data_IF_631883278798
#
_entry.id   IF_631883278798
#
_cell.length_a   1.000
_cell.length_b   1.000
_cell.length_c   1.000
_cell.angle_alpha   90.00
_cell.angle_beta   90.00
_cell.angle_gamma   90.00
#
_symmetry.space_group_name_H-M   'P 1'
#
loop_
_entity.id
_entity.type
_entity.pdbx_description
1 polymer ?
#
# COMPACT_ATOMS: atom_id res chain seq x y z
N UNK A 1 70.94 -12.52 38.66
CA UNK A 1 69.89 -13.05 37.84
C UNK A 1 69.00 -12.05 38.29
N UNK A 2 68.54 -11.32 37.16
CA UNK A 2 67.40 -9.74 37.32
C UNK A 2 66.23 -10.66 36.65
N UNK A 3 65.21 -10.19 37.58
CA UNK A 3 63.72 -10.74 37.50
C UNK A 3 63.45 -10.07 35.86
N UNK A 4 62.89 -10.95 34.67
CA UNK A 4 62.03 -10.62 33.60
C UNK A 4 61.00 -10.12 33.83
N UNK A 5 60.37 -8.77 33.90
CA UNK A 5 59.18 -8.42 34.09
C UNK A 5 58.30 -9.03 33.23
N UNK A 6 56.86 -9.49 34.19
CA UNK A 6 55.50 -9.98 33.59
C UNK A 6 55.60 -8.75 32.52
N UNK A 7 55.41 -8.98 31.67
CA UNK A 7 55.07 -8.65 30.12
C UNK A 7 53.15 -8.13 30.29
N UNK A 8 52.85 -7.35 30.63
CA UNK A 8 51.31 -7.09 31.37
C UNK A 8 50.86 -7.31 29.50
N UNK A 9 49.81 -8.14 29.40
CA UNK A 9 49.02 -8.44 28.34
C UNK A 9 48.12 -7.02 28.10
N UNK A 10 48.40 -6.46 27.29
CA UNK A 10 47.13 -5.44 27.41
C UNK A 10 45.78 -5.82 27.29
N UNK A 11 44.74 -5.84 27.95
CA UNK A 11 43.44 -5.50 28.24
C UNK A 11 42.55 -5.16 27.41
N UNK A 12 41.82 -6.71 26.79
CA UNK A 12 40.71 -6.50 25.51
C UNK A 12 40.30 -5.50 25.46
N UNK A 13 39.87 -5.12 23.93
CA UNK A 13 39.28 -3.23 23.74
C UNK A 13 37.93 -3.54 23.91
N UNK A 14 37.01 -4.94 23.59
CA UNK A 14 36.06 -5.60 24.01
C UNK A 14 35.64 -6.09 25.24
N UNK A 15 35.62 -5.18 26.49
CA UNK A 15 35.25 -5.42 27.72
C UNK A 15 33.90 -6.63 27.93
N UNK A 16 33.80 -7.46 28.81
CA UNK A 16 32.46 -8.74 28.68
C UNK A 16 30.87 -7.77 28.49
N UNK A 17 30.96 -6.35 29.33
CA UNK A 17 29.46 -5.78 28.95
C UNK A 17 29.57 -5.17 27.76
N UNK A 18 31.38 -4.49 26.81
CA UNK A 18 30.85 -4.40 25.83
C UNK A 18 30.53 -5.21 24.63
N UNK A 19 31.24 -6.63 25.02
CA UNK A 19 30.82 -7.57 24.17
C UNK A 19 29.11 -7.86 24.11
N UNK A 20 28.39 -8.00 25.35
CA UNK A 20 27.20 -8.24 25.12
C UNK A 20 26.70 -7.34 24.42
N UNK A 21 26.67 -5.67 24.13
CA UNK A 21 26.47 -5.01 23.08
C UNK A 21 26.86 -4.76 21.92
N UNK A 22 27.86 -5.56 21.86
CA UNK A 22 28.69 -5.91 20.79
C UNK A 22 27.24 -7.04 19.67
N UNK A 23 26.98 -7.79 20.73
CA UNK A 23 26.16 -9.04 20.09
C UNK A 23 25.09 -8.40 20.04
N UNK A 24 24.24 -7.45 20.50
CA UNK A 24 23.12 -6.75 20.16
C UNK A 24 23.31 -5.96 18.99
N UNK A 25 24.16 -5.33 18.51
CA UNK A 25 24.39 -4.57 17.65
C UNK A 25 24.06 -5.69 16.44
N UNK A 26 25.37 -6.52 16.49
CA UNK A 26 25.33 -7.50 15.30
C UNK A 26 24.51 -8.10 15.04
N UNK A 27 23.23 -8.79 15.93
CA UNK A 27 21.79 -8.99 16.03
C UNK A 27 21.14 -8.33 15.49
N UNK A 28 20.81 -6.75 15.75
CA UNK A 28 20.17 -6.18 14.81
C UNK A 28 20.51 -5.92 13.58
N UNK A 29 21.75 -5.26 13.42
CA UNK A 29 21.82 -5.47 12.15
C UNK A 29 22.07 -7.18 10.99
N UNK A 30 22.08 -8.06 11.58
CA UNK A 30 21.54 -8.97 10.64
C UNK A 30 19.95 -9.14 10.59
N UNK A 31 19.33 -8.89 11.91
CA UNK A 31 17.71 -8.61 11.20
C UNK A 31 17.18 -7.55 9.89
N UNK A 32 18.16 -6.36 10.31
CA UNK A 32 18.10 -5.15 9.13
C UNK A 32 18.44 -5.64 8.11
N UNK A 33 19.17 -6.33 8.05
CA UNK A 33 20.24 -7.36 6.61
C UNK A 33 19.19 -7.54 6.07
N UNK A 34 18.85 -8.74 6.27
CA UNK A 34 18.01 -9.65 5.85
C UNK A 34 16.71 -9.26 5.56
N UNK A 35 15.97 -8.42 6.50
CA UNK A 35 14.75 -7.55 6.17
C UNK A 35 15.00 -6.28 4.77
N UNK A 36 16.27 -5.96 5.05
CA UNK A 36 16.44 -4.58 3.19
C UNK A 36 16.73 -5.59 2.38
N UNK A 37 17.50 -6.58 2.28
CA UNK A 37 17.41 -8.03 1.56
C UNK A 37 16.24 -8.58 0.45
N UNK A 38 14.91 -8.73 1.71
CA UNK A 38 13.95 -8.92 1.18
C UNK A 38 13.10 -7.98 0.25
N UNK A 39 13.06 -6.46 1.53
CA UNK A 39 12.29 -5.21 0.79
C UNK A 39 13.22 -4.97 -0.54
N UNK A 40 14.54 -4.85 -0.79
CA UNK A 40 14.83 -4.67 -1.91
C UNK A 40 14.44 -5.80 -2.81
N UNK A 41 14.32 -6.86 -2.59
CA UNK A 41 14.36 -7.93 -3.76
C UNK A 41 13.01 -7.37 -4.16
N UNK A 42 12.04 -7.56 -3.68
CA UNK A 42 10.66 -7.12 -4.27
C UNK A 42 10.69 -6.06 -4.83
N UNK A 43 11.28 -4.47 -4.14
CA UNK A 43 11.32 -3.87 -5.58
C UNK A 43 12.43 -3.69 -6.33
N UNK A 44 12.97 -4.51 -6.58
CA UNK A 44 13.72 -4.94 -7.46
C UNK A 44 12.89 -5.61 -9.06
N UNK A 45 11.66 -6.69 -8.06
CA UNK A 45 10.88 -7.25 -8.81
C UNK A 45 9.94 -6.61 -9.69
N UNK A 46 9.69 -5.86 -8.69
CA UNK A 46 8.08 -4.69 -9.04
C UNK A 46 9.00 -3.95 -10.35
N UNK A 47 10.77 -3.43 -10.48
CA UNK A 47 11.54 -2.20 -11.51
C UNK A 47 11.37 -3.48 -12.25
N UNK A 48 11.46 -5.03 -12.57
CA UNK A 48 11.89 -5.93 -13.32
C UNK A 48 10.78 -6.28 -14.45
N UNK A 49 9.28 -6.53 -13.36
CA UNK A 49 8.49 -6.69 -13.99
C UNK A 49 7.07 -5.27 -14.61
N UNK A 50 7.87 -4.42 -13.99
CA UNK A 50 6.50 -3.57 -14.13
C UNK A 50 5.27 -3.50 -13.29
N UNK A 51 5.30 -4.87 -12.35
CA UNK A 51 3.86 -5.18 -11.43
C UNK A 51 4.29 -4.49 -10.00
N UNK A 52 3.22 -4.30 -9.14
CA UNK A 52 3.56 -4.33 -7.74
C UNK A 52 3.41 -5.01 -7.68
N UNK A 53 4.50 -6.14 -6.17
CA UNK A 53 4.66 -6.81 -5.51
C UNK A 53 4.63 -6.48 -4.62
N UNK A 54 4.55 -5.25 -3.88
CA UNK A 54 4.13 -4.61 -2.56
C UNK A 54 3.02 -5.59 -1.88
N UNK A 55 3.04 -6.06 -0.97
CA UNK A 55 2.13 -6.87 -0.38
C UNK A 55 1.86 -6.50 0.61
N UNK A 56 0.51 -7.23 1.66
CA UNK A 56 0.53 -7.62 3.27
C UNK A 56 1.78 -7.88 3.94
N UNK A 57 2.49 -8.89 3.57
CA UNK A 57 3.70 -8.91 4.46
C UNK A 57 4.39 -8.25 4.54
N UNK A 58 4.42 -7.34 3.02
CA UNK A 58 5.77 -6.36 2.73
C UNK A 58 5.92 -4.66 3.53
N UNK A 59 4.12 -4.68 3.57
CA UNK A 59 3.73 -3.28 4.64
C UNK A 59 4.30 -3.60 6.41
N UNK A 60 4.43 -4.87 6.44
CA UNK A 60 4.77 -5.18 7.76
C UNK A 60 6.30 -5.14 8.09
N UNK A 61 7.04 -5.92 6.84
CA UNK A 61 8.12 -5.66 6.68
C UNK A 61 8.68 -4.26 6.83
N UNK A 62 8.36 -3.49 5.68
CA UNK A 62 8.64 -2.15 5.66
C UNK A 62 8.20 -1.63 7.37
N UNK A 63 7.86 -1.51 8.25
CA UNK A 63 7.28 -0.99 9.62
C UNK A 63 8.47 -1.36 10.01
N UNK A 64 8.96 -3.29 10.26
CA UNK A 64 9.81 -3.89 11.04
C UNK A 64 11.25 -2.97 10.50
N UNK A 65 11.75 -2.69 9.34
CA UNK A 65 12.94 -1.83 9.28
C UNK A 65 12.76 -0.80 9.42
N UNK A 66 11.99 0.01 9.63
CA UNK A 66 11.78 1.54 10.66
C UNK A 66 11.80 1.29 11.90
N UNK A 67 11.33 0.33 12.69
CA UNK A 67 11.23 -0.04 14.14
C UNK A 67 12.51 -0.68 14.52
N UNK A 68 13.23 -1.13 13.90
CA UNK A 68 14.58 -1.92 13.66
C UNK A 68 15.66 -0.90 13.29
N UNK A 69 15.61 -0.11 12.76
CA UNK A 69 16.63 0.83 11.97
C UNK A 69 16.35 1.76 13.21
N UNK A 70 14.98 2.24 13.90
CA UNK A 70 15.62 3.29 14.90
C UNK A 70 15.82 2.36 16.58
N UNK A 71 15.27 1.15 16.85
CA UNK A 71 16.35 0.59 17.82
C UNK A 71 17.26 0.60 17.64
N UNK A 72 18.16 0.15 16.58
CA UNK A 72 19.72 0.07 16.39
C UNK A 72 20.56 1.39 16.57
N UNK A 73 19.90 2.57 16.33
CA UNK A 73 20.50 3.95 16.59
C UNK A 73 21.37 4.09 17.79
N UNK A 74 20.87 3.93 19.25
CA UNK A 74 21.05 4.05 20.41
C UNK A 74 22.43 3.14 20.96
N UNK A 75 22.22 1.81 20.77
CA UNK A 75 23.09 0.69 20.81
C UNK A 75 24.77 0.84 19.80
N UNK A 76 24.23 1.27 18.52
CA UNK A 76 25.50 1.86 17.72
C UNK A 76 26.28 2.15 18.06
N UNK A 77 25.28 3.63 18.73
CA UNK A 77 26.07 4.64 18.75
C UNK A 77 26.70 4.74 20.27
N UNK A 78 26.29 4.10 20.96
CA UNK A 78 27.07 3.86 22.69
C UNK A 78 27.92 2.98 22.15
N UNK A 79 28.07 1.93 21.64
CA UNK A 79 28.76 0.92 21.22
C UNK A 79 29.47 1.11 20.38
N UNK A 80 29.75 2.08 19.25
CA UNK A 80 31.01 3.18 18.43
C UNK A 80 31.59 3.27 19.65
N UNK A 81 31.10 4.83 20.47
CA UNK A 81 31.74 5.73 21.27
C UNK A 81 32.53 5.27 22.02
N UNK A 82 32.23 3.83 22.51
CA UNK A 82 32.75 3.37 23.74
C UNK A 82 33.98 2.72 23.39
N UNK A 83 33.48 1.58 22.14
CA UNK A 83 35.04 1.41 21.46
C UNK A 83 35.69 2.33 20.54
N UNK A 84 35.59 3.38 20.44
CA UNK A 84 36.79 3.99 19.79
C UNK A 84 37.34 4.48 20.80
N UNK A 85 36.50 4.85 22.10
CA UNK A 85 37.48 5.44 22.86
C UNK A 85 38.30 4.85 23.76
N UNK A 86 38.20 3.21 23.68
CA UNK A 86 38.64 2.16 24.17
C UNK A 86 39.81 1.49 23.44
N UNK A 87 39.90 1.85 21.83
CA UNK A 87 40.64 1.67 20.76
C UNK A 87 41.87 2.84 20.36
N UNK A 88 41.24 3.86 20.80
CA UNK A 88 42.45 5.48 20.29
C UNK A 88 44.04 5.04 20.30
N UNK A 89 44.27 4.52 21.68
CA UNK A 89 46.03 4.41 21.77
C UNK A 89 46.24 3.49 21.65
N UNK A 90 45.60 2.25 20.50
CA UNK A 90 46.35 1.23 20.01
C UNK A 90 47.37 1.64 18.90
N UNK A 91 48.01 0.46 19.34
CA UNK A 91 49.44 0.77 17.90
C UNK A 91 49.35 0.77 16.57
N UNK A 92 48.22 -0.33 16.15
CA UNK A 92 47.76 -0.35 14.93
C UNK A 92 47.13 0.47 14.60
N UNK A 93 47.26 1.94 14.04
CA UNK A 93 46.89 2.60 13.90
C UNK A 93 45.81 3.11 12.04
N UNK A 94 46.50 1.88 11.51
CA UNK A 94 45.08 1.35 10.13
C UNK A 94 43.98 0.55 11.07
N UNK A 95 43.99 -0.38 11.97
CA UNK A 95 42.64 -0.87 12.31
C UNK A 95 42.18 0.13 12.43
N UNK A 96 42.20 1.11 13.93
CA UNK A 96 41.40 2.40 14.31
C UNK A 96 40.99 3.26 13.14
N UNK A 97 42.12 3.68 12.12
CA UNK A 97 41.20 4.53 11.01
C UNK A 97 40.40 4.04 10.37
N UNK A 98 40.46 2.46 9.87
CA UNK A 98 38.82 1.98 9.23
C UNK A 98 38.09 2.09 10.04
N UNK A 99 37.86 1.88 11.50
CA UNK A 99 37.26 1.54 12.64
C UNK A 99 36.39 3.48 13.07
N UNK A 100 36.90 4.37 12.41
CA UNK A 100 36.37 5.31 12.33
C UNK A 100 35.51 5.75 11.01
N UNK A 101 36.08 5.15 9.88
CA UNK A 101 35.45 5.14 8.58
C UNK A 101 34.04 3.64 9.23
N UNK A 102 34.27 3.11 9.21
CA UNK A 102 32.97 2.14 9.49
C UNK A 102 32.49 2.61 10.51
N UNK A 103 32.65 3.53 11.35
CA UNK A 103 31.90 4.16 12.17
C UNK A 103 30.95 5.69 11.64
N UNK A 104 31.37 6.23 11.28
CA UNK A 104 30.76 7.20 10.49
C UNK A 104 30.04 6.64 9.04
N UNK A 105 30.82 5.38 8.19
CA UNK A 105 29.13 4.75 7.15
C UNK A 105 28.05 4.21 7.88
N UNK A 106 28.10 3.68 8.96
CA UNK A 106 26.99 3.01 9.78
C UNK A 106 25.91 4.37 10.47
N UNK A 107 26.82 5.59 11.14
CA UNK A 107 26.38 6.99 11.80
C UNK A 107 25.29 7.40 9.91
N UNK A 108 25.98 7.26 8.75
CA UNK A 108 25.20 8.17 7.96
C UNK A 108 24.28 7.35 7.08
N UNK A 109 24.38 5.54 7.10
CA UNK A 109 23.15 4.73 6.91
C UNK A 109 22.14 5.23 8.00
N UNK A 110 22.27 5.61 9.24
CA UNK A 110 20.94 5.50 10.19
C UNK A 110 21.04 7.20 9.61
N UNK A 111 21.35 8.07 9.55
CA UNK A 111 21.20 9.28 9.28
C UNK A 111 19.89 9.51 8.08
N UNK A 112 20.65 8.73 7.28
CA UNK A 112 20.01 8.96 5.48
C UNK A 112 18.46 8.03 5.89
N UNK A 113 18.81 6.92 6.82
CA UNK A 113 17.20 6.48 7.01
C UNK A 113 16.31 7.40 8.02
N UNK A 114 16.49 8.37 9.08
CA UNK A 114 15.98 9.06 9.76
C UNK A 114 15.40 10.01 8.15
N UNK A 115 16.18 10.68 7.82
CA UNK A 115 15.80 11.38 6.30
C UNK A 115 14.74 10.77 5.68
N UNK A 116 14.82 9.56 5.20
CA UNK A 116 14.11 8.94 4.39
C UNK A 116 12.52 8.94 4.92
N UNK A 117 12.55 9.15 6.57
CA UNK A 117 11.45 8.48 6.90
C UNK A 117 10.37 9.74 6.66
N UNK A 118 11.01 10.99 6.59
CA UNK A 118 10.12 12.22 6.95
C UNK A 118 9.32 12.64 7.76
N UNK A 119 9.76 12.04 9.04
CA UNK A 119 9.41 12.17 10.42
C UNK A 119 10.29 13.63 10.98
N UNK A 120 9.24 14.58 11.87
CA UNK A 120 9.50 15.41 12.19
C UNK A 120 9.36 16.69 11.62
N UNK A 121 8.99 17.16 11.12
CA UNK A 121 8.81 18.27 10.25
C UNK A 121 9.78 18.21 9.23
N UNK A 122 10.81 17.54 9.00
CA UNK A 122 11.67 17.43 7.57
C UNK A 122 11.32 16.72 6.74
N UNK A 123 10.51 17.26 5.87
CA UNK A 123 9.67 16.58 4.56
C UNK A 123 10.23 16.85 3.59
N UNK A 124 11.51 16.07 2.85
CA UNK A 124 12.08 15.88 1.80
C UNK A 124 11.27 15.71 0.59
N UNK A 125 10.77 16.91 0.16
CA UNK A 125 9.73 16.86 -1.57
C UNK A 125 10.50 16.80 -2.31
N UNK A 126 12.08 17.31 -2.35
CA UNK A 126 12.57 17.45 -3.51
C UNK A 126 12.92 15.94 -4.03
N UNK A 127 12.67 15.93 -5.10
CA UNK A 127 12.76 14.82 -5.95
C UNK A 127 14.16 13.92 -5.71
N UNK A 128 15.21 14.67 -6.79
CA UNK A 128 16.50 14.64 -6.82
C UNK A 128 17.20 14.47 -5.36
N UNK A 129 16.85 15.59 -4.65
CA UNK A 129 17.30 14.90 -3.09
C UNK A 129 17.03 13.57 -2.33
N UNK A 130 15.74 13.30 -2.43
CA UNK A 130 15.13 12.46 -1.70
C UNK A 130 15.78 10.99 -2.46
N UNK A 131 16.04 10.83 -4.20
CA UNK A 131 16.77 10.20 -4.14
C UNK A 131 18.40 9.62 -4.54
N UNK A 132 18.94 11.33 -3.86
CA UNK A 132 20.32 11.09 -3.67
C UNK A 132 20.26 10.38 -2.21
N UNK A 133 19.96 11.04 -1.40
CA UNK A 133 19.78 9.99 0.18
C UNK A 133 18.86 8.48 -0.33
N UNK A 134 18.32 8.18 -0.57
CA UNK A 134 17.75 6.71 -1.07
C UNK A 134 19.01 6.00 -1.57
N UNK A 135 19.82 6.64 -2.62
CA UNK A 135 20.67 5.81 -2.92
C UNK A 135 22.11 5.78 -1.94
N UNK A 136 22.16 6.56 -1.17
CA UNK A 136 22.98 6.56 -0.12
C UNK A 136 23.23 5.58 0.99
N UNK A 137 21.42 5.65 1.48
CA UNK A 137 21.17 4.48 2.34
C UNK A 137 21.25 3.28 1.59
N UNK A 138 21.28 3.15 0.30
CA UNK A 138 21.79 1.68 0.09
C UNK A 138 23.14 1.31 0.29
N UNK A 139 24.08 2.41 -0.35
CA UNK A 139 25.17 2.19 -0.91
C UNK A 139 26.49 2.26 0.66
N UNK A 140 25.88 3.08 1.51
CA UNK A 140 26.34 3.34 2.69
C UNK A 140 26.80 1.96 3.75
N UNK A 141 25.44 0.95 4.14
CA UNK A 141 25.71 -0.38 4.14
C UNK A 141 26.33 -1.42 3.70
N UNK A 142 26.35 -0.87 2.28
CA UNK A 142 27.51 -2.00 1.87
C UNK A 142 28.74 -1.81 1.90
N UNK A 143 29.30 -0.24 2.09
CA UNK A 143 30.59 0.37 2.11
C UNK A 143 30.70 -0.33 3.66
N UNK A 144 30.15 -0.46 4.84
CA UNK A 144 30.26 -0.60 6.06
C UNK A 144 30.39 -1.84 5.99
N UNK A 145 29.69 -3.06 5.65
CA UNK A 145 30.47 -4.40 5.49
C UNK A 145 31.67 -4.74 4.74
N UNK A 146 31.67 -4.07 3.77
CA UNK A 146 33.43 -3.92 3.14
C UNK A 146 34.25 -3.78 4.31
N UNK A 147 33.97 -2.78 5.04
CA UNK A 147 34.66 -1.76 5.34
C UNK A 147 35.04 -2.89 6.74
N UNK A 148 34.12 -3.18 7.15
CA UNK A 148 34.08 -4.17 8.65
C UNK A 148 34.93 -5.79 7.99
N UNK A 149 35.06 -5.55 6.90
CA UNK A 149 36.26 -7.04 6.00
C UNK A 149 37.33 -6.44 6.71
N UNK A 150 37.56 -5.68 6.18
CA UNK A 150 38.90 -4.87 6.09
C UNK A 150 39.19 -4.61 7.55
N UNK A 151 38.27 -4.17 8.38
CA UNK A 151 38.42 -3.98 9.92
C UNK A 151 38.86 -5.06 10.75
N UNK A 152 38.61 -6.31 10.27
CA UNK A 152 39.11 -7.52 11.23
C UNK A 152 40.25 -8.09 10.27
N UNK A 153 40.49 -8.11 9.15
CA UNK A 153 41.66 -8.23 8.47
C UNK A 153 42.56 -7.49 8.71
N UNK A 154 42.84 -6.48 9.20
CA UNK A 154 43.67 -5.44 9.98
C UNK A 154 43.74 -5.57 11.80
N UNK A 155 42.57 -6.24 12.47
CA UNK A 155 42.58 -6.50 13.60
C UNK A 155 42.53 -7.84 13.77
N UNK A 156 41.81 -8.71 14.58
CA UNK A 156 41.19 -9.97 15.19
C UNK A 156 40.80 -10.72 13.89
N UNK A 157 41.11 -11.69 13.42
CA UNK A 157 40.93 -12.70 12.47
C UNK A 157 39.12 -13.31 12.61
N UNK A 158 38.88 -13.08 11.77
CA UNK A 158 37.08 -13.54 11.52
C UNK A 158 37.05 -15.08 11.88
N UNK A 159 36.32 -15.66 12.69
CA UNK A 159 35.85 -16.79 13.23
C UNK A 159 34.63 -17.20 12.10
N UNK A 160 35.37 -17.61 11.21
CA UNK A 160 34.75 -17.91 9.68
C UNK A 160 33.36 -18.89 10.24
N UNK A 161 33.74 -19.91 11.15
CA UNK A 161 32.34 -20.90 11.77
C UNK A 161 31.06 -20.19 12.67
N UNK A 162 31.13 -18.81 13.32
CA UNK A 162 30.37 -17.68 13.56
C UNK A 162 29.64 -17.30 12.34
N UNK A 163 30.07 -16.71 11.23
CA UNK A 163 30.22 -16.35 9.74
C UNK A 163 28.75 -17.39 9.24
N UNK A 164 29.64 -18.41 9.23
CA UNK A 164 29.09 -19.55 8.36
C UNK A 164 27.45 -19.45 9.21
N UNK A 165 27.40 -19.61 10.25
CA UNK A 165 26.81 -19.80 10.91
C UNK A 165 25.28 -18.43 10.99
N UNK A 166 25.97 -17.47 10.87
CA UNK A 166 24.85 -16.17 10.76
C UNK A 166 24.48 -16.40 9.35
N UNK A 167 25.41 -16.35 8.51
CA UNK A 167 24.81 -16.57 7.04
C UNK A 167 23.70 -17.73 6.76
N UNK A 168 23.81 -19.01 7.35
CA UNK A 168 23.09 -19.82 7.79
C UNK A 168 21.50 -18.92 8.22
N UNK A 169 21.92 -18.75 9.27
CA UNK A 169 20.65 -17.85 10.24
C UNK A 169 19.77 -16.83 9.27
N UNK A 170 20.29 -15.99 8.26
CA UNK A 170 20.11 -15.38 7.41
C UNK A 170 19.28 -15.57 6.53
N UNK A 171 20.01 -16.59 6.01
CA UNK A 171 19.30 -17.56 4.86
C UNK A 171 17.77 -18.13 4.83
N UNK A 172 17.90 -19.17 6.31
CA UNK A 172 16.61 -19.47 6.55
C UNK A 172 15.53 -18.29 7.10
N UNK A 173 15.77 -17.27 7.41
CA UNK A 173 15.36 -15.68 7.84
C UNK A 173 14.48 -15.38 6.61
N UNK A 174 15.52 -15.18 5.67
CA UNK A 174 14.71 -15.26 4.02
C UNK A 174 13.76 -15.87 3.68
N UNK A 175 14.31 -17.35 3.37
CA UNK A 175 13.23 -18.26 2.98
C UNK A 175 11.94 -18.03 3.50
N UNK A 176 11.91 -18.13 5.14
CA UNK A 176 10.31 -17.65 5.52
C UNK A 176 10.08 -16.43 5.34
N UNK A 177 10.81 -15.60 5.26
CA UNK A 177 10.06 -14.02 4.36
C UNK A 177 9.64 -14.11 3.61
N UNK A 178 10.34 -15.37 2.35
CA UNK A 178 9.62 -15.08 0.60
C UNK A 178 7.95 -16.69 1.50
N UNK A 179 8.36 -17.51 1.96
CA UNK A 179 7.48 -18.27 2.50
C UNK A 179 5.82 -17.11 3.01
N UNK A 180 5.98 -16.67 3.35
CA UNK A 180 5.27 -15.69 4.39
C UNK A 180 4.64 -14.59 3.63
N UNK A 181 5.59 -13.94 2.37
CA UNK A 181 4.90 -13.44 0.98
C UNK A 181 3.63 -13.92 0.41
N UNK A 182 4.28 -15.39 0.42
CA UNK A 182 3.14 -15.74 -0.93
C UNK A 182 1.55 -16.19 0.13
N UNK A 183 2.01 -15.86 1.24
CA UNK A 183 0.21 -16.17 1.73
C UNK A 183 -0.55 -14.50 1.89
N UNK A 184 -1.23 -14.88 1.87
CA UNK A 184 -2.40 -12.96 2.20
C UNK A 184 -3.21 -13.54 3.28
N UNK A 185 -3.29 -13.54 4.50
CA UNK A 185 -3.87 -13.40 5.74
C UNK A 185 -5.41 -13.05 5.36
N UNK A 186 -5.80 -12.40 4.38
CA UNK A 186 -6.86 -11.64 4.05
C UNK A 186 -8.11 -12.42 3.80
N UNK A 187 -7.57 -13.76 2.84
CA UNK A 187 -8.01 -15.10 1.95
C UNK A 187 -8.84 -15.77 3.59
N UNK A 188 -7.87 -16.28 4.40
CA UNK A 188 -8.23 -16.98 5.57
C UNK A 188 -9.55 -16.90 5.94
N UNK A 189 -10.17 -15.61 6.27
CA UNK A 189 -11.34 -16.10 6.48
C UNK A 189 -12.36 -14.80 5.66
N UNK A 190 -12.43 -15.22 4.48
CA UNK A 190 -12.86 -14.19 3.21
C UNK A 190 -14.01 -15.14 3.13
N UNK A 191 -15.59 -14.52 3.43
CA UNK A 191 -16.65 -14.97 2.91
C UNK A 191 -16.92 -15.15 1.38
N UNK A 192 -17.27 -16.23 1.03
CA UNK A 192 -17.42 -16.51 -0.59
C UNK A 192 -19.34 -16.22 -0.59
N UNK A 193 -19.54 -15.33 -1.85
CA UNK A 193 -21.09 -15.74 -2.14
C UNK A 193 -21.59 -17.07 -2.07
N UNK A 194 -22.79 -17.43 -2.02
CA UNK A 194 -23.55 -19.01 -2.44
C UNK A 194 -23.28 -19.31 -3.02
N UNK A 195 -23.46 -18.11 -4.42
CA UNK A 195 -23.66 -18.87 -5.54
C UNK A 195 -22.79 -17.56 -6.45
N UNK A 196 -21.74 -18.30 -7.42
CA UNK A 196 -20.50 -17.97 -8.33
C UNK A 196 -21.67 -16.26 -9.09
N UNK A 197 -22.72 -16.42 -9.35
CA UNK A 197 -23.52 -15.54 -10.23
C UNK A 197 -23.78 -14.71 -9.50
N UNK A 198 -23.58 -14.50 -7.79
CA UNK A 198 -24.12 -13.17 -7.61
C UNK A 198 -24.53 -12.26 -7.75
N UNK A 199 -23.29 -11.79 -8.42
CA UNK A 199 -23.17 -10.45 -8.76
C UNK A 199 -24.11 -9.83 -10.10
N UNK A 200 -24.44 -10.94 -10.71
CA UNK A 200 -25.11 -10.89 -11.93
C UNK A 200 -26.39 -10.16 -11.62
N UNK A 201 -27.23 -9.22 -12.33
CA UNK A 201 -26.98 -9.15 -13.32
C UNK A 201 -26.30 -7.81 -13.84
N UNK A 202 -25.75 -7.99 -12.19
CA UNK A 202 -24.35 -6.25 -12.47
C UNK A 202 -23.56 -6.88 -13.48
N UNK A 203 -22.68 -6.18 -14.37
CA UNK A 203 -20.73 -6.81 -14.50
C UNK A 203 -19.63 -6.91 -13.75
N UNK A 204 -20.01 -6.02 -12.83
CA UNK A 204 -19.00 -5.61 -11.60
C UNK A 204 -18.61 -6.98 -10.92
N UNK A 205 -17.79 -7.39 -10.32
CA UNK A 205 -16.86 -8.44 -9.77
C UNK A 205 -15.57 -8.03 -8.79
N UNK A 206 -15.47 -9.25 -7.79
CA UNK A 206 -14.55 -9.08 -6.73
C UNK A 206 -13.11 -9.56 -7.66
N UNK A 207 -11.92 -9.40 -7.35
CA UNK A 207 -11.11 -9.89 -8.31
C UNK A 207 -10.43 -11.59 -7.56
N UNK A 208 -11.00 -11.86 -6.03
CA UNK A 208 -10.93 -13.02 -5.62
C UNK A 208 -11.94 -13.90 -5.93
N UNK A 209 -13.37 -13.29 -5.57
CA UNK A 209 -14.78 -13.92 -6.30
C UNK A 209 -15.22 -13.93 -4.79
N UNK A 210 -14.26 -13.37 -4.04
CA UNK A 210 -15.38 -13.29 -2.30
C UNK A 210 -16.05 -12.00 -2.11
N UNK A 211 -16.53 -12.14 -1.13
CA UNK A 211 -16.67 -10.34 -0.67
C UNK A 211 -15.77 -9.69 -0.38
N UNK A 212 -15.71 -8.42 -0.21
CA UNK A 212 -15.12 -7.61 0.91
C UNK A 212 -15.82 -6.78 1.68
N UNK A 213 -15.12 -7.00 2.93
CA UNK A 213 -16.03 -6.54 4.24
C UNK A 213 -16.12 -5.29 4.09
N UNK A 214 -17.18 -4.14 4.32
CA UNK A 214 -18.07 -2.93 4.00
C UNK A 214 -16.81 -2.06 4.80
N UNK A 215 -16.45 -2.13 6.16
CA UNK A 215 -15.65 -1.39 6.67
C UNK A 215 -14.45 -0.87 6.05
N UNK A 216 -13.65 -2.20 4.95
CA UNK A 216 -12.59 -1.58 4.41
C UNK A 216 -13.26 -1.00 2.70
N UNK A 217 -14.58 -0.73 2.87
CA UNK A 217 -14.72 0.07 1.63
C UNK A 217 -15.24 1.81 2.10
N UNK A 218 -15.54 1.65 3.56
CA UNK A 218 -16.17 2.77 4.17
C UNK A 218 -14.83 3.88 4.91
N UNK A 219 -13.74 4.29 4.33
CA UNK A 219 -12.43 4.56 5.02
C UNK A 219 -12.62 5.92 4.78
N UNK A 220 -13.58 6.63 4.17
CA UNK A 220 -13.22 7.89 3.81
C UNK A 220 -12.72 9.36 4.59
N UNK A 221 -13.15 9.16 5.89
CA UNK A 221 -11.95 9.79 7.21
C UNK A 221 -10.82 9.87 7.39
N UNK A 222 -10.08 8.68 7.16
CA UNK A 222 -9.04 7.93 6.77
C UNK A 222 -8.19 9.03 5.78
N UNK A 223 -9.05 9.02 4.38
CA UNK A 223 -8.78 9.26 3.45
C UNK A 223 -8.66 11.13 2.98
N UNK A 224 -9.71 11.81 4.38
CA UNK A 224 -9.71 13.30 4.35
C UNK A 224 -8.34 13.84 5.53
N UNK A 225 -7.70 13.14 6.29
CA UNK A 225 -6.27 13.41 6.86
C UNK A 225 -5.55 13.85 5.64
N UNK A 226 -5.23 13.50 4.28
CA UNK A 226 -4.87 13.96 4.20
C UNK A 226 -4.70 14.80 2.66
N UNK A 227 -6.32 14.10 1.83
CA UNK A 227 -7.18 14.63 0.92
C UNK A 227 -8.61 15.12 0.91
N UNK A 228 -8.30 16.42 2.11
CA UNK A 228 -9.01 16.81 2.55
C UNK A 228 -10.41 18.18 1.40
N UNK A 229 -9.35 18.88 0.62
CA UNK A 229 -9.90 19.33 -0.55
C UNK A 229 -11.11 18.58 -1.43
N UNK A 230 -10.11 17.19 -1.70
CA UNK A 230 -10.91 16.11 -2.60
C UNK A 230 -12.45 15.47 -1.76
N UNK A 231 -12.30 15.43 -0.68
CA UNK A 231 -13.15 15.04 -0.07
C UNK A 231 -14.43 16.25 0.17
N UNK A 232 -13.73 17.19 0.59
CA UNK A 232 -14.87 18.17 0.46
C UNK A 232 -15.60 18.79 -0.93
N UNK A 233 -15.26 18.34 -2.06
CA UNK A 233 -15.69 18.01 -3.48
C UNK A 233 -16.32 16.76 -3.40
N UNK A 234 -16.13 15.53 -2.94
CA UNK A 234 -17.16 14.50 -3.01
C UNK A 234 -17.92 14.60 -2.54
N UNK A 235 -17.59 15.37 -0.87
CA UNK A 235 -18.76 15.14 0.23
C UNK A 235 -20.24 15.71 -0.67
N UNK A 236 -20.47 16.34 -1.44
CA UNK A 236 -21.11 17.51 -1.92
C UNK A 236 -21.54 17.46 -3.36
N UNK A 237 -21.37 15.45 -3.88
CA UNK A 237 -21.45 15.25 -5.22
C UNK A 237 -22.24 14.22 -5.54
N UNK A 238 -22.77 14.02 -6.48
CA UNK A 238 -24.13 12.67 -6.84
C UNK A 238 -23.36 11.61 -6.50
N UNK A 239 -22.11 10.75 -6.61
CA UNK A 239 -21.50 9.97 -6.13
C UNK A 239 -21.31 9.53 -4.50
N UNK A 240 -21.49 11.01 -3.90
CA UNK A 240 -21.59 10.42 -2.43
C UNK A 240 -23.31 10.21 -2.40
N UNK A 241 -23.73 10.93 -2.78
CA UNK A 241 -25.61 10.80 -3.10
C UNK A 241 -25.85 9.69 -3.88
N UNK A 242 -24.92 8.88 -4.21
CA UNK A 242 -25.51 7.80 -5.22
C UNK A 242 -26.29 6.72 -4.78
N UNK A 243 -26.24 6.15 -3.24
CA UNK A 243 -27.01 5.03 -2.64
C UNK A 243 -28.32 5.21 -2.02
N UNK A 244 -28.76 4.74 -1.09
CA UNK A 244 -30.01 5.05 -0.44
C UNK A 244 -29.90 6.25 -0.11
N UNK A 245 -29.35 7.16 0.21
CA UNK A 245 -28.77 8.61 0.88
C UNK A 245 -29.59 9.77 0.03
N UNK A 246 -30.38 8.95 -0.99
CA UNK A 246 -30.72 10.18 -1.96
C UNK A 246 -32.64 9.15 -2.21
N UNK A 247 -33.20 10.28 -2.00
CA UNK A 247 -35.12 9.57 -1.76
C UNK A 247 -35.09 9.20 -2.87
N UNK A 248 -35.05 10.26 -4.29
CA UNK A 248 -35.36 9.32 -5.42
C UNK A 248 -34.53 8.21 -6.37
N UNK A 249 -33.73 7.91 -5.51
CA UNK A 249 -32.70 6.77 -5.94
C UNK A 249 -33.53 5.55 -5.04
N UNK A 250 -33.39 5.56 -3.55
CA UNK A 250 -34.10 4.76 -2.97
C UNK A 250 -35.65 4.58 -3.18
N UNK A 251 -36.23 5.38 -3.61
CA UNK A 251 -37.70 5.15 -3.91
C UNK A 251 -37.49 4.35 -5.51
N UNK A 252 -37.09 4.46 -6.33
CA UNK A 252 -36.92 4.25 -7.27
C UNK A 252 -36.26 2.20 -7.06
N UNK A 253 -35.50 1.83 -6.60
CA UNK A 253 -35.09 0.29 -5.89
C UNK A 253 -35.80 -0.45 -5.26
N UNK A 254 -36.99 0.27 -3.99
CA UNK A 254 -37.86 -0.13 -3.66
C UNK A 254 -38.49 -0.65 -4.45
N UNK A 255 -39.31 0.60 -5.36
CA UNK A 255 -40.09 -0.31 -6.17
C UNK A 255 -39.47 -1.51 -7.06
N UNK A 256 -38.17 -1.16 -7.62
CA UNK A 256 -37.82 -2.40 -8.32
C UNK A 256 -37.97 -3.40 -7.84
N UNK A 257 -37.20 -3.50 -6.46
CA UNK A 257 -37.36 -4.95 -5.51
C UNK A 257 -38.32 -5.33 -5.17
N UNK A 258 -39.43 -4.38 -5.18
CA UNK A 258 -40.79 -5.41 -5.17
C UNK A 258 -41.72 -5.96 -6.52
N UNK A 259 -41.44 -5.50 -7.79
CA UNK A 259 -41.51 -5.74 -8.76
C UNK A 259 -40.24 -6.75 -9.26
N UNK A 260 -39.33 -7.22 -8.71
CA UNK A 260 -38.39 -8.19 -9.28
C UNK A 260 -39.78 -9.64 -8.22
N UNK A 261 -38.86 -9.17 -6.99
CA UNK A 261 -39.77 -10.13 -6.07
C UNK A 261 -41.63 -10.43 -6.29
N UNK A 262 -42.43 -9.83 -7.08
CA UNK A 262 -43.45 -9.81 -7.48
C UNK A 262 -44.03 -11.45 -8.84
N UNK A 263 -41.93 -10.59 -10.06
CA UNK A 263 -42.28 -11.61 -10.83
C UNK A 263 -41.35 -13.10 -11.03
N UNK A 264 -40.07 -12.55 -9.96
CA UNK A 264 -39.40 -13.44 -9.99
C UNK A 264 -39.25 -14.19 -8.42
N UNK A 265 -39.49 -13.92 -7.56
CA UNK A 265 -39.47 -14.02 -5.90
C UNK A 265 -38.31 -14.00 -5.79
N UNK A 266 -37.13 -13.19 -6.15
CA UNK A 266 -35.80 -12.80 -6.04
C UNK A 266 -36.01 -11.35 -6.56
N UNK A 267 -34.96 -10.57 -5.44
CA UNK A 267 -35.04 -9.54 -5.74
C UNK A 267 -32.85 -8.92 -6.51
N UNK A 268 -33.13 -9.99 -6.86
CA UNK A 268 -31.36 -10.37 -7.80
C UNK A 268 -31.41 -9.29 -8.72
N UNK A 269 -32.99 -9.18 -9.12
CA UNK A 269 -32.14 -8.61 -10.55
C UNK A 269 -32.40 -6.37 -10.20
N UNK A 270 -32.46 -6.40 -8.81
CA UNK A 270 -32.05 -5.26 -8.34
C UNK A 270 -30.43 -5.03 -8.41
N UNK A 271 -29.70 -6.20 -8.54
CA UNK A 271 -28.02 -6.13 -8.43
C UNK A 271 -27.79 -5.11 -9.69
N UNK A 272 -28.38 -5.28 -10.42
CA UNK A 272 -27.64 -4.18 -11.87
C UNK A 272 -27.96 -2.86 -10.94
N UNK A 273 -28.55 -2.25 -10.40
CA UNK A 273 -28.31 -1.06 -10.29
C UNK A 273 -27.19 -0.85 -8.85
N UNK A 274 -27.15 -1.87 -8.04
CA UNK A 274 -26.25 -2.19 -6.64
C UNK A 274 -24.76 -2.33 -7.51
N UNK A 275 -23.90 -2.36 -8.77
CA UNK A 275 -22.90 -2.39 -9.13
C UNK A 275 -22.34 -0.92 -9.53
N UNK A 276 -22.93 -0.17 -9.37
CA UNK A 276 -23.15 1.72 -9.77
C UNK A 276 -23.20 2.07 -8.71
N UNK A 277 -24.44 1.72 -7.83
CA UNK A 277 -25.26 3.09 -6.56
C UNK A 277 -24.71 2.53 -5.17
N UNK A 278 -24.74 1.33 -5.46
CA UNK A 278 -24.28 0.98 -4.01
C UNK A 278 -23.66 -0.12 -3.31
N UNK A 279 -22.13 0.13 -3.91
CA UNK A 279 -21.16 -0.91 -4.25
C UNK A 279 -20.79 -1.12 -2.79
N UNK A 280 -20.86 -0.31 -1.57
CA UNK A 280 -20.53 -1.31 -0.62
C UNK A 280 -20.71 -2.32 0.84
N UNK A 281 -22.11 -2.14 0.23
CA UNK A 281 -23.47 -3.12 0.53
C UNK A 281 -23.63 -4.03 -0.26
N UNK A 282 -23.15 -3.49 -1.36
CA UNK A 282 -23.41 -4.89 -2.68
C UNK A 282 -21.59 -5.86 -2.80
N UNK A 283 -20.48 -5.20 -2.64
CA UNK A 283 -19.46 -6.17 -2.40
C UNK A 283 -19.31 -6.81 -1.09
N UNK A 284 -20.13 -6.34 0.52
CA UNK A 284 -19.98 -7.06 1.68
C UNK A 284 -20.86 -8.33 1.49
N UNK A 285 -21.57 -8.15 0.88
CA UNK A 285 -22.63 -9.46 0.95
C UNK A 285 -24.23 -8.70 1.35
N UNK A 286 -23.85 -7.98 2.04
CA UNK A 286 -24.79 -6.77 2.99
C UNK A 286 -26.48 -6.97 2.35
N UNK A 287 -26.09 -6.13 0.74
CA UNK A 287 -27.35 -5.58 -0.25
C UNK A 287 -28.22 -6.67 -0.44
N UNK A 288 -27.93 -8.16 -0.36
CA UNK A 288 -28.76 -9.35 -0.99
C UNK A 288 -29.27 -10.19 0.59
N UNK A 289 -28.85 -9.16 1.76
CA UNK A 289 -29.56 -10.07 3.06
C UNK A 289 -31.04 -9.70 3.28
N UNK A 290 -32.13 -10.66 3.53
CA UNK A 290 -33.77 -10.51 3.43
C UNK A 290 -33.88 -9.10 4.51
N UNK A 291 -32.95 -9.00 5.28
CA UNK A 291 -33.09 -8.33 6.84
C UNK A 291 -32.32 -7.20 6.56
N UNK A 292 -31.85 -6.64 5.34
CA UNK A 292 -30.99 -5.56 4.96
C UNK A 292 -31.82 -4.26 5.25
N UNK A 293 -31.53 -3.50 6.38
CA UNK A 293 -32.19 -1.92 6.64
C UNK A 293 -31.81 -1.12 5.50
N UNK A 294 -32.58 -0.64 4.46
CA UNK A 294 -32.40 0.49 3.36
C UNK A 294 -31.88 1.79 3.78
N UNK A 295 -32.58 1.88 4.96
CA UNK A 295 -32.38 2.85 5.94
C UNK A 295 -30.87 3.44 6.99
N UNK A 296 -31.13 2.69 7.99
CA UNK A 296 -30.51 2.58 9.03
C UNK A 296 -29.75 1.93 8.76
N UNK A 297 -28.88 0.72 8.27
CA UNK A 297 -27.87 0.19 7.77
C UNK A 297 -26.91 1.01 8.00
N UNK A 298 -25.34 0.90 8.03
CA UNK A 298 -24.39 2.03 8.13
C UNK A 298 -23.96 1.83 6.47
N UNK A 299 -23.98 0.87 6.19
CA UNK A 299 -23.65 0.64 4.15
C UNK A 299 -24.82 1.03 3.92
N UNK A 300 -25.94 1.54 3.85
CA UNK A 300 -26.85 2.23 3.06
C UNK A 300 -26.86 2.92 2.36
N UNK A 301 -26.33 4.49 2.87
CA UNK A 301 -26.53 5.66 3.09
C UNK A 301 -24.39 6.15 2.78
N UNK A 302 -23.99 4.77 1.96
CA UNK A 302 -22.40 5.11 2.42
C UNK A 302 -21.94 5.74 0.26
N UNK A 303 -23.03 5.60 -0.71
CA UNK A 303 -22.81 6.11 -1.63
C UNK A 303 -21.65 5.34 -2.03
N UNK A 304 -21.01 5.70 -3.67
CA UNK A 304 -19.64 5.80 -4.07
C UNK A 304 -18.71 5.94 -3.01
N UNK A 305 -17.89 5.64 -2.44
CA UNK A 305 -16.82 5.84 -1.28
C UNK A 305 -15.44 6.24 -1.92
N UNK A 306 -14.48 6.66 -1.30
CA UNK A 306 -13.16 7.38 -1.80
C UNK A 306 -12.59 6.16 -2.57
N UNK A 307 -12.88 4.72 -1.64
CA UNK A 307 -12.52 3.26 -1.77
C UNK A 307 -12.83 2.77 -2.58
N UNK A 308 -14.24 2.83 -2.43
CA UNK A 308 -15.01 2.38 -4.17
C UNK A 308 -14.67 2.12 -4.99
N UNK A 309 -14.24 3.38 -5.79
CA UNK A 309 -13.39 3.98 -6.70
C UNK A 309 -11.99 3.67 -6.87
N UNK A 310 -11.52 4.03 -5.60
CA UNK A 310 -9.77 4.06 -5.94
C UNK A 310 -9.54 2.27 -5.53
N UNK A 311 -10.41 1.52 -5.17
CA UNK A 311 -10.37 -0.30 -5.27
C UNK A 311 -10.70 -0.74 -6.14
N UNK A 312 -11.40 -0.14 -7.40
CA UNK A 312 -11.06 -1.16 -8.53
C UNK A 312 -9.70 -1.09 -9.06
N UNK A 313 -9.66 -2.70 -9.12
CA UNK A 313 -8.46 -2.98 -10.15
C UNK A 313 -8.22 -3.21 -11.69
N UNK A 314 -9.48 -3.09 -12.19
CA UNK A 314 -9.22 -2.80 -14.13
C UNK A 314 -10.87 -2.97 -14.11
N UNK A 315 -10.55 -1.89 -15.26
CA UNK A 315 -12.26 -1.75 -16.35
C UNK A 315 -11.99 -3.25 -17.47
N UNK A 316 -13.23 -3.76 -17.45
CA UNK A 316 -13.13 -4.96 -18.02
C UNK A 316 -13.64 -4.53 -19.59
N UNK A 317 -14.45 -3.63 -19.27
CA UNK A 317 -14.93 -3.15 -20.86
C UNK A 317 -15.68 -1.96 -20.82
N UNK A 318 -15.40 -1.77 -22.25
CA UNK A 318 -16.87 -0.37 -22.28
C UNK A 318 -17.91 -0.61 -22.71
N UNK A 319 -18.81 -1.57 -22.08
CA UNK A 319 -20.25 -2.03 -22.33
C UNK A 319 -21.03 -1.14 -21.21
N UNK A 320 -20.59 -1.19 -20.22
CA UNK A 320 -21.20 -0.56 -19.42
C UNK A 320 -21.75 -1.18 -18.23
N UNK A 321 -23.03 -1.09 -17.24
CA UNK A 321 -23.92 -2.17 -16.31
C UNK A 321 -22.61 -2.13 -15.05
N UNK A 322 -22.15 -1.28 -14.85
CA UNK A 322 -20.18 -1.67 -13.94
C UNK A 322 -19.51 -2.41 -14.01
N UNK A 323 -19.23 -3.13 -15.62
CA UNK A 323 -18.10 -4.16 -16.05
C UNK A 323 -16.65 -3.45 -16.10
N UNK A 324 -16.54 -4.08 -14.43
CA UNK A 324 -15.00 -3.73 -13.37
C UNK A 324 -14.70 -5.08 -12.62
N UNK A 325 -13.68 -4.86 -12.55
CA UNK A 325 -12.88 -5.38 -11.08
C UNK A 325 -12.43 -5.09 -10.07
N UNK A 326 -13.37 -5.30 -8.69
CA UNK A 326 -12.58 -4.01 -7.87
C UNK A 326 -11.88 -5.36 -6.74
N UNK A 327 -10.75 -5.20 -5.91
CA UNK A 327 -10.14 -5.46 -4.92
C UNK A 327 -10.61 -4.87 -3.60
N UNK A 328 -10.23 -6.17 -2.42
CA UNK A 328 -9.97 -5.54 -1.27
C UNK A 328 -8.38 -4.51 -0.95
N UNK A 329 -8.50 -3.19 -0.65
CA UNK A 329 -7.45 -2.80 -0.44
C UNK A 329 -6.46 -2.92 0.03
N UNK A 330 -5.67 -2.90 -0.03
CA UNK A 330 -4.43 -2.80 0.85
C UNK A 330 -4.32 -1.49 1.92
N UNK A 331 -5.50 -1.76 2.87
CA UNK A 331 -4.76 -0.63 3.72
C UNK A 331 -3.27 -1.02 4.91
N UNK A 332 -2.19 0.12 5.10
CA UNK A 332 -1.24 0.28 5.72
C UNK A 332 -2.06 -0.92 6.92
N UNK A 333 -0.49 -1.25 8.21
CA UNK A 333 -0.74 -1.15 9.46
C UNK A 333 -1.80 -0.03 10.10
N UNK A 334 -2.31 -0.63 10.98
CA UNK A 334 -3.54 0.24 12.04
C UNK A 334 -4.23 1.63 11.01
N UNK A 335 -4.27 1.10 10.00
CA UNK A 335 -5.28 2.39 9.17
C UNK A 335 -6.52 2.35 10.01
N UNK A 336 -6.92 1.31 10.58
CA UNK A 336 -8.07 1.52 11.75
C UNK A 336 -8.64 0.97 12.89
N UNK A 337 -6.63 1.58 13.34
CA UNK A 337 -6.89 1.40 14.98
C UNK A 337 -7.44 2.87 15.59
N UNK A 338 -8.60 2.79 17.04
CA UNK A 338 -8.37 3.63 17.49
C UNK A 338 -7.62 4.34 18.66
N UNK A 339 -6.32 3.88 18.81
CA UNK A 339 -5.52 4.37 19.08
C UNK A 339 -4.66 5.31 18.45
N UNK A 340 -4.32 6.86 18.82
CA UNK A 340 -3.88 7.54 18.43
C UNK A 340 -2.15 7.67 17.68
N UNK A 341 -1.59 6.61 18.50
CA UNK A 341 0.01 6.60 18.14
C UNK A 341 -0.30 5.73 17.35
N UNK A 342 -0.92 4.58 17.12
CA UNK A 342 -1.29 3.29 16.19
C UNK A 342 -1.88 3.74 14.64
N UNK A 343 -2.84 5.07 14.33
CA UNK A 343 -3.46 5.84 13.70
C UNK A 343 -2.06 6.45 13.32
N UNK A 344 -1.07 7.34 14.64
CA UNK A 344 -0.02 7.92 13.21
C UNK A 344 1.23 7.21 13.13
N UNK A 345 1.38 6.13 13.32
CA UNK A 345 2.51 5.43 12.89
C UNK A 345 1.40 4.76 11.44
N UNK A 346 0.57 4.73 11.06
CA UNK A 346 0.55 4.30 9.32
C UNK A 346 0.05 5.32 8.88
N UNK A 347 -0.18 6.46 9.37
CA UNK A 347 -0.15 7.74 8.43
C UNK A 347 1.15 7.99 8.10
N UNK A 348 2.03 7.65 8.86
CA UNK A 348 3.91 7.62 9.03
C UNK A 348 4.46 6.95 7.57
N UNK A 349 3.71 5.61 7.82
CA UNK A 349 4.57 4.35 7.28
C UNK A 349 4.08 4.84 5.47
N UNK A 350 2.47 5.37 5.18
CA UNK A 350 2.58 6.79 3.83
C UNK A 350 3.73 7.60 3.48
N UNK A 351 3.56 8.24 4.53
CA UNK A 351 4.97 9.32 4.25
C UNK A 351 6.41 8.71 4.25
N UNK A 352 6.66 7.86 3.96
CA UNK A 352 7.60 7.10 4.28
C UNK A 352 7.92 6.19 2.96
N UNK A 353 6.52 5.95 2.57
CA UNK A 353 7.06 5.26 1.00
C UNK A 353 5.24 5.59 0.43
N UNK A 354 4.98 7.07 -0.32
CA UNK A 354 4.32 7.61 -1.09
C UNK A 354 4.00 6.88 -2.12
N UNK A 355 4.77 6.61 -2.58
CA UNK A 355 4.88 5.37 -4.24
C UNK A 355 3.85 4.71 -3.83
N UNK A 356 4.19 3.52 -3.16
CA UNK A 356 3.32 2.21 -3.07
C UNK A 356 1.76 2.75 -2.68
N UNK A 357 1.17 3.79 -1.52
CA UNK A 357 0.26 4.53 -1.76
C UNK A 357 -0.49 4.66 -2.78
N UNK A 358 -0.30 5.50 -3.72
CA UNK A 358 -0.03 6.22 -4.85
C UNK A 358 -0.40 4.89 -5.80
N UNK A 359 0.10 3.61 -6.30
CA UNK A 359 0.11 2.49 -6.97
C UNK A 359 -1.18 1.58 -6.61
N UNK A 360 -1.37 1.41 -5.43
CA UNK A 360 -2.64 0.87 -4.33
C UNK A 360 -4.05 1.57 -4.11
N UNK A 361 -4.23 2.78 -4.88
CA UNK A 361 -5.04 3.57 -5.15
C UNK A 361 -5.89 4.41 -6.57
N UNK A 362 -4.31 4.46 -7.29
CA UNK A 362 -4.28 5.82 -8.59
C UNK A 362 -3.98 4.70 -9.54
N UNK A 363 -4.26 3.89 -9.92
CA UNK A 363 -3.94 3.26 -11.39
C UNK A 363 -4.51 3.83 -12.86
N UNK A 364 -3.68 3.85 -13.39
CA UNK A 364 -3.65 4.50 -15.03
C UNK A 364 -5.02 4.92 -15.56
N UNK A 365 -6.07 3.77 -15.65
CA UNK A 365 -7.56 3.99 -16.23
C UNK A 365 -8.30 5.24 -15.39
N UNK A 366 -7.53 5.17 -13.87
CA UNK A 366 -8.84 6.32 -13.23
C UNK A 366 -9.02 7.54 -13.98
N UNK A 367 -7.57 7.87 -14.73
CA UNK A 367 -7.34 9.20 -15.70
C UNK A 367 -8.00 9.10 -17.12
N UNK A 368 -8.42 7.79 -17.30
CA UNK A 368 -9.26 8.33 -19.01
C UNK A 368 -10.76 7.99 -18.19
N UNK A 369 -11.13 8.32 -19.74
CA UNK A 369 -13.28 7.94 -19.62
C UNK A 369 -13.85 6.67 -19.70
N UNK A 370 -12.53 5.59 -20.47
CA UNK A 370 -12.91 4.04 -20.05
C UNK A 370 -13.40 4.31 -18.63
N UNK A 371 -12.70 4.31 -17.78
CA UNK A 371 -13.06 4.49 -16.53
C UNK A 371 -14.79 5.13 -15.75
N UNK A 372 -14.97 6.25 -16.51
CA UNK A 372 -16.36 6.95 -16.25
C UNK A 372 -17.41 5.67 -17.21
N UNK A 373 -16.66 4.88 -18.06
CA UNK A 373 -17.98 4.53 -19.06
C UNK A 373 -18.40 3.01 -18.02
N UNK A 374 -17.58 2.46 -17.28
CA UNK A 374 -18.10 1.33 -16.57
C UNK A 374 -19.51 1.57 -15.66
N UNK A 375 -20.14 3.15 -15.43
CA UNK A 375 -21.17 3.63 -14.53
C UNK A 375 -22.15 4.39 -15.62
N UNK A 376 -21.07 5.23 -16.27
CA UNK A 376 -22.02 6.05 -17.05
C UNK A 376 -21.93 5.59 -18.31
N UNK A 377 -22.27 4.09 -18.74
CA UNK A 377 -23.17 3.40 -19.83
C UNK A 377 -23.87 2.53 -19.02
N UNK A 378 -24.79 2.31 -19.76
CA UNK A 378 -26.03 1.37 -19.08
C UNK A 378 -27.06 0.67 -20.04
N UNK A 379 -27.49 -0.30 -19.78
CA UNK A 379 -28.05 -0.98 -20.77
C UNK A 379 -28.82 -1.96 -20.20
N UNK A 380 -30.43 -2.05 -19.71
CA UNK A 380 -31.50 -3.14 -19.25
C UNK A 380 -31.43 -4.23 -19.91
N UNK A 381 -30.83 -5.11 -19.42
CA UNK A 381 -31.35 -6.97 -19.44
C UNK A 381 -32.50 -7.24 -19.38
N UNK A 382 -32.38 -8.36 -19.80
CA UNK A 382 -33.62 -8.86 -19.90
C UNK A 382 -34.01 -9.72 -18.05
N UNK A 383 -32.50 -10.11 -17.48
CA UNK A 383 -33.45 -9.77 -15.99
C UNK A 383 -33.54 -8.71 -15.04
N UNK A 384 -33.50 -7.55 -15.98
CA UNK A 384 -34.46 -6.78 -15.14
C UNK A 384 -35.84 -5.92 -15.63
N UNK A 385 -36.29 -6.33 -17.07
CA UNK A 385 -37.28 -5.66 -17.62
C UNK A 385 -38.22 -7.25 -18.40
N UNK A 386 -37.84 -8.14 -18.03
CA UNK A 386 -38.61 -9.13 -18.59
C UNK A 386 -39.09 -8.93 -19.69
N UNK A 387 -38.47 -8.35 -21.10
CA UNK A 387 -38.74 -7.75 -22.38
C UNK A 387 -37.95 -8.37 -22.99
N UNK A 388 -37.12 -7.73 -23.56
CA UNK A 388 -35.54 -7.88 -24.30
C UNK A 388 -34.12 -8.26 -23.58
N UNK A 389 -33.52 -9.05 -24.69
CA UNK A 389 -32.07 -8.97 -24.02
C UNK A 389 -31.31 -7.77 -24.18
N UNK A 390 -31.53 -6.94 -24.62
CA UNK A 390 -31.06 -5.21 -24.61
C UNK A 390 -32.15 -4.46 -24.84
N UNK A 391 -32.34 -3.46 -23.92
CA UNK A 391 -32.64 -2.24 -23.91
C UNK A 391 -31.65 -0.92 -23.68
N UNK A 392 -31.96 -0.08 -24.55
CA UNK A 392 -31.04 1.21 -24.65
C UNK A 392 -31.26 1.93 -23.09
N UNK A 393 -30.14 1.96 -22.16
CA UNK A 393 -30.59 3.01 -20.99
C UNK A 393 -29.94 4.30 -21.32
N UNK A 394 -29.45 4.54 -20.42
CA UNK A 394 -28.67 5.96 -20.32
C UNK A 394 -26.72 5.52 -20.56
N UNK A 395 -26.48 6.63 -21.69
CA UNK A 395 -25.47 6.64 -22.11
C UNK A 395 -24.85 7.65 -22.08
N UNK A 396 -24.11 7.88 -21.19
CA UNK A 396 -23.28 9.90 -21.69
C UNK A 396 -21.73 9.10 -21.85
N UNK A 397 -21.62 8.44 -22.19
CA UNK A 397 -19.75 7.93 -22.39
C UNK A 397 -19.89 7.92 -24.21
N UNK A 398 -20.67 7.32 -25.13
CA UNK A 398 -20.66 7.13 -26.23
C UNK A 398 -21.16 8.56 -26.77
N UNK A 399 -22.12 9.03 -25.76
CA UNK A 399 -22.36 10.46 -26.37
C UNK A 399 -21.11 11.54 -26.52
N UNK A 400 -20.52 11.71 -25.43
CA UNK A 400 -19.52 12.26 -24.98
C UNK A 400 -18.42 11.77 -26.31
N UNK A 401 -17.98 11.05 -26.21
CA UNK A 401 -17.10 10.22 -27.51
C UNK A 401 -17.46 10.72 -28.91
N UNK A 402 -18.84 10.99 -29.39
CA UNK A 402 -18.99 11.74 -30.59
C UNK A 402 -19.53 12.43 -30.67
N UNK A 403 -19.67 13.47 -29.64
CA UNK A 403 -19.31 14.85 -29.61
C UNK A 403 -18.06 15.42 -30.02
N UNK A 404 -18.95 16.85 -30.46
CA UNK A 404 -17.26 17.57 -30.71
C UNK A 404 -15.91 18.14 -29.61
N UNK A 405 -17.12 17.96 -28.88
CA UNK A 405 -16.26 18.33 -27.35
C UNK A 405 -14.92 17.42 -26.79
N UNK A 406 -15.22 16.24 -27.20
CA UNK A 406 -14.32 14.74 -27.28
C UNK A 406 -13.24 15.29 -27.76
N UNK A 407 -13.08 15.99 -28.80
CA UNK A 407 -12.04 15.96 -30.02
C UNK A 407 -12.09 15.00 -31.06
N UNK A 408 -12.78 14.00 -31.26
CA UNK A 408 -12.91 12.77 -32.00
C UNK A 408 -14.13 12.40 -32.65
N UNK A 409 -15.30 13.30 -32.32
CA UNK A 409 -16.79 13.03 -33.28
C UNK A 409 -16.41 14.05 -34.40
N UNK A 410 -16.01 13.57 -35.38
CA UNK A 410 -15.97 14.09 -37.17
C UNK A 410 -17.39 14.37 -37.40
N UNK A 411 -18.67 13.85 -36.54
CA UNK A 411 -20.17 14.57 -37.29
C UNK A 411 -20.55 15.45 -36.49
N UNK A 412 -19.54 16.03 -35.46
CA UNK A 412 -20.40 16.70 -34.88
C UNK A 412 -20.92 18.43 -35.61
N UNK A 413 -21.75 19.24 -35.14
CA UNK A 413 -22.33 20.15 -35.56
C UNK A 413 -21.34 21.19 -34.45
N UNK A 414 -20.88 21.42 -33.59
CA UNK A 414 -19.87 22.55 -33.19
C UNK A 414 -18.90 21.71 -32.14
N UNK A 415 -17.67 22.39 -32.48
CA UNK A 415 -15.95 22.19 -31.67
C UNK A 415 -16.24 23.09 -30.96
N UNK A 416 -16.12 22.90 -29.28
CA UNK A 416 -15.16 23.98 -29.04
C UNK A 416 -13.76 24.57 -29.26
N UNK A 417 -13.18 25.73 -28.88
CA UNK A 417 -11.88 26.30 -29.20
C UNK A 417 -10.92 25.19 -28.57
N UNK A 418 -11.09 23.88 -27.68
CA UNK A 418 -9.84 23.39 -26.72
C UNK A 418 -11.20 22.27 -26.35
N UNK A 419 -10.97 21.25 -27.24
CA UNK A 419 -11.51 19.89 -26.53
C UNK A 419 -10.96 19.18 -25.07
N UNK A 420 -12.14 18.58 -24.88
CA UNK A 420 -12.15 18.12 -23.55
C UNK A 420 -11.88 16.62 -23.66
N UNK A 421 -10.31 16.20 -23.95
CA UNK A 421 -9.88 14.73 -24.06
C UNK A 421 -10.59 13.91 -23.23
N UNK A 422 -10.71 14.21 -21.97
CA UNK A 422 -11.38 13.39 -20.99
C UNK A 422 -12.70 13.60 -20.07
N UNK A 423 -13.20 12.94 -19.30
CA UNK A 423 -14.39 13.53 -18.50
C UNK A 423 -14.24 13.87 -17.47
N UNK A 424 -12.88 13.84 -16.73
CA UNK A 424 -12.29 14.09 -15.66
C UNK A 424 -11.90 15.62 -15.88
N UNK A 425 -11.94 16.31 -16.97
CA UNK A 425 -11.24 17.67 -17.25
C UNK A 425 -12.64 18.55 -16.92
N UNK A 426 -13.78 18.01 -17.11
CA UNK A 426 -14.78 18.62 -16.57
C UNK A 426 -15.32 18.28 -15.20
N UNK A 427 -15.31 16.79 -14.98
CA UNK A 427 -16.50 16.29 -13.46
C UNK A 427 -15.27 15.95 -12.11
N UNK A 428 -13.96 15.94 -13.06
CA UNK A 428 -13.35 16.21 -11.79
C UNK A 428 -11.84 16.86 -11.57
N UNK A 429 -12.03 18.79 -11.58
CA UNK A 429 -10.45 19.23 -12.23
C UNK A 429 -9.50 19.84 -11.44
N UNK A 430 -9.72 18.92 -10.84
CA UNK A 430 -8.41 18.70 -9.35
C UNK A 430 -7.65 17.86 -9.12
#
# INVERSE_FOLDING_TARGET
>A
MAKVGSVSTPAPVVTPRLRKLLYLVLALVALLFANAAYLGAVTFLEWWTGHSHQNYFYQYMFLGHLALGLLLILPYLVFGLLHMRAARHRRKRRAVRIGYLLFGAGVGTLLTGLLLTRMGGFDLRHPVARQSIYWAHIALPLAAAYLYWLHRLAGTKIKWKIGVAYGATLAVALLAMVWMHLEDPRAWFAKRPDSPDYFQPSLASTESGDFIPGHKLMNDAYCKKCHADVHAAWSDSVHHFSSFNNPAYLASIVETREKAMERTGSVQASRWCAGCHDPVPFFSGEFSDPDYDLVNHPTASAGITCTVCHAISHVNSVRGNADYKIQEPLHYPFAFSKNPFLSALSDQLIKANPTFHKQTFLKPFHKTEEFCSVCHKVHLPREVTDYRDFLRGQNHYDAYLTSGVSGHGSRSFYYPPQAKTNCNQCHMPF
#
